data_IF_441173115226
#
_entry.id   IF_441173115226
#
_cell.length_a   1.000
_cell.length_b   1.000
_cell.length_c   1.000
_cell.angle_alpha   90.00
_cell.angle_beta   90.00
_cell.angle_gamma   90.00
#
_symmetry.space_group_name_H-M   'P 1'
#
loop_
_entity.id
_entity.type
_entity.pdbx_description
1 polymer ?
#
# COMPACT_ATOMS: atom_id res chain seq x y z
N UNK A 1 32.97 -88.48 21.16
CA UNK A 1 34.10 -87.13 20.88
C UNK A 1 33.12 -85.79 19.60
N UNK A 2 32.11 -85.32 20.50
CA UNK A 2 31.18 -84.74 19.44
C UNK A 2 32.04 -83.33 19.56
N UNK A 3 31.79 -82.37 18.00
CA UNK A 3 32.42 -81.58 17.71
C UNK A 3 30.87 -80.82 17.79
N UNK A 4 31.07 -79.82 18.50
CA UNK A 4 29.83 -78.67 18.42
C UNK A 4 30.47 -77.65 17.40
N UNK A 5 29.38 -77.37 16.06
CA UNK A 5 29.29 -76.13 15.00
C UNK A 5 29.16 -75.53 15.50
N UNK A 6 29.62 -74.07 16.09
CA UNK A 6 28.92 -73.03 16.23
C UNK A 6 28.77 -71.80 14.90
N UNK A 7 27.48 -71.98 14.69
CA UNK A 7 26.64 -70.87 13.58
C UNK A 7 26.88 -69.82 13.96
N UNK A 8 27.56 -68.61 14.12
CA UNK A 8 27.21 -67.51 14.08
C UNK A 8 27.14 -66.48 12.72
N UNK A 9 25.45 -66.24 13.31
CA UNK A 9 24.57 -64.96 12.85
C UNK A 9 25.42 -64.07 12.58
N UNK A 10 25.55 -63.51 11.63
CA UNK A 10 26.27 -62.13 11.51
C UNK A 10 24.76 -61.33 11.37
N UNK A 11 24.16 -60.93 12.45
CA UNK A 11 23.00 -59.48 11.69
C UNK A 11 23.69 -58.10 10.97
N UNK A 12 23.41 -58.03 9.86
CA UNK A 12 23.41 -57.07 9.07
C UNK A 12 22.58 -55.81 9.40
N UNK A 13 22.84 -54.97 10.40
CA UNK A 13 21.79 -53.62 10.37
C UNK A 13 21.83 -52.72 9.45
N UNK A 14 21.14 -52.90 8.19
CA UNK A 14 20.95 -52.15 7.18
C UNK A 14 20.19 -51.11 8.07
N UNK A 15 21.20 -49.62 8.16
CA UNK A 15 21.07 -48.47 8.09
C UNK A 15 20.55 -47.86 6.93
N UNK A 16 19.01 -47.89 7.05
CA UNK A 16 18.24 -46.68 6.12
C UNK A 16 18.44 -45.86 6.30
N UNK A 17 19.37 -45.05 5.47
CA UNK A 17 19.84 -43.47 5.40
C UNK A 17 18.01 -42.78 5.48
N UNK A 18 17.36 -42.47 6.41
CA UNK A 18 16.46 -42.09 6.08
C UNK A 18 16.97 -40.51 5.50
N UNK A 19 16.56 -40.46 3.76
CA UNK A 19 16.23 -39.51 3.07
C UNK A 19 15.45 -38.33 3.56
N UNK A 20 15.47 -37.91 4.59
CA UNK A 20 14.79 -36.65 4.96
C UNK A 20 15.27 -35.58 4.15
N UNK A 21 14.51 -35.67 2.48
CA UNK A 21 14.60 -34.04 1.99
C UNK A 21 14.27 -32.66 2.65
N UNK A 22 16.20 -32.49 2.85
CA UNK A 22 16.12 -31.09 3.16
C UNK A 22 14.98 -30.23 2.68
N UNK A 23 14.12 -29.74 3.55
CA UNK A 23 12.91 -29.10 3.10
C UNK A 23 13.71 -27.47 2.99
N UNK A 24 13.59 -27.28 1.47
CA UNK A 24 14.32 -26.16 0.80
C UNK A 24 13.55 -25.13 0.94
N UNK A 25 14.40 -24.30 2.56
CA UNK A 25 14.57 -22.85 3.03
C UNK A 25 14.17 -22.05 1.97
N UNK A 26 13.05 -21.29 1.99
CA UNK A 26 13.01 -19.86 1.18
C UNK A 26 14.24 -18.95 1.43
N UNK A 27 14.85 -18.64 0.63
CA UNK A 27 15.80 -17.25 0.89
C UNK A 27 15.25 -16.15 1.19
N UNK A 28 14.32 -15.66 0.69
CA UNK A 28 13.59 -14.26 1.42
C UNK A 28 13.21 -14.98 2.67
N UNK A 29 12.67 -15.88 2.90
CA UNK A 29 11.91 -15.94 4.33
C UNK A 29 13.58 -15.85 5.42
N UNK A 30 14.30 -16.62 5.43
CA UNK A 30 15.76 -16.57 5.65
C UNK A 30 16.39 -14.87 6.14
N UNK A 31 16.24 -14.34 4.91
CA UNK A 31 16.77 -13.03 4.93
C UNK A 31 15.95 -12.20 5.96
N UNK A 32 14.66 -12.18 5.81
CA UNK A 32 13.69 -11.45 6.72
C UNK A 32 13.01 -12.10 8.60
N UNK A 33 13.57 -13.29 8.69
CA UNK A 33 13.12 -13.67 9.83
C UNK A 33 13.40 -13.18 10.89
N UNK A 34 14.63 -12.88 11.10
CA UNK A 34 15.39 -12.07 12.53
C UNK A 34 14.46 -10.82 12.59
N UNK A 35 14.54 -9.84 11.39
CA UNK A 35 13.91 -8.75 11.66
C UNK A 35 12.40 -8.74 11.93
N UNK A 36 11.93 -9.73 11.13
CA UNK A 36 10.21 -10.01 11.97
C UNK A 36 9.74 -10.45 13.27
N UNK A 37 10.58 -11.56 13.70
CA UNK A 37 10.70 -12.35 14.78
C UNK A 37 10.77 -10.63 15.83
N UNK A 38 11.90 -9.98 15.71
CA UNK A 38 12.12 -8.45 16.28
C UNK A 38 10.98 -7.52 16.89
N UNK A 39 10.27 -7.90 15.37
CA UNK A 39 8.83 -6.69 15.39
C UNK A 39 7.63 -7.23 15.77
N UNK A 40 7.88 -8.55 16.39
CA UNK A 40 6.92 -8.99 17.14
C UNK A 40 5.67 -9.88 17.00
N UNK A 41 6.31 -10.35 15.73
CA UNK A 41 5.34 -11.43 14.66
C UNK A 41 6.16 -12.96 14.94
N UNK A 42 5.22 -13.80 15.57
CA UNK A 42 5.73 -15.19 15.55
C UNK A 42 6.24 -16.46 14.43
N UNK A 43 7.11 -16.57 14.67
CA UNK A 43 7.96 -17.49 13.53
C UNK A 43 7.05 -18.55 12.86
N UNK A 44 5.66 -19.43 13.49
CA UNK A 44 4.66 -19.95 12.85
C UNK A 44 3.63 -18.84 11.65
N UNK A 45 3.85 -17.39 11.63
CA UNK A 45 2.98 -16.87 11.04
C UNK A 45 3.96 -16.90 9.71
N UNK A 46 5.04 -16.20 10.19
CA UNK A 46 6.11 -16.01 9.06
C UNK A 46 6.16 -17.49 8.24
N UNK A 47 6.35 -18.66 8.64
CA UNK A 47 6.52 -20.12 8.16
C UNK A 47 5.18 -19.50 7.34
N UNK A 48 4.19 -19.72 7.90
CA UNK A 48 3.18 -20.10 7.72
C UNK A 48 2.86 -18.84 5.74
N UNK A 49 3.09 -17.52 6.04
CA UNK A 49 3.23 -16.82 4.57
C UNK A 49 4.31 -16.89 3.63
N UNK A 50 5.39 -17.77 3.67
CA UNK A 50 6.33 -18.34 3.11
C UNK A 50 6.23 -19.62 2.61
N UNK A 51 5.21 -20.90 3.14
CA UNK A 51 5.01 -22.06 2.84
C UNK A 51 3.89 -21.80 1.79
N UNK A 52 2.98 -21.00 1.35
CA UNK A 52 2.53 -20.75 -0.02
C UNK A 52 2.21 -21.07 -1.02
N UNK A 53 1.88 -21.47 -1.99
CA UNK A 53 2.12 -22.31 -2.91
C UNK A 53 1.89 -20.93 -4.50
N UNK A 54 1.17 -20.08 -3.68
CA UNK A 54 0.95 -18.68 -4.20
C UNK A 54 2.05 -17.57 -4.37
N UNK A 55 3.17 -18.13 -4.00
CA UNK A 55 4.14 -17.30 -3.92
C UNK A 55 5.13 -17.62 -5.37
N UNK A 56 5.24 -16.75 -6.05
CA UNK A 56 5.18 -16.10 -7.26
C UNK A 56 6.59 -15.09 -7.33
N UNK A 57 7.30 -15.17 -8.64
CA UNK A 57 8.34 -13.50 -9.04
C UNK A 57 7.56 -13.35 -10.46
N UNK A 58 7.51 -12.00 -10.49
CA UNK A 58 6.91 -11.08 -11.69
C UNK A 58 7.79 -10.87 -12.54
N UNK A 59 8.29 -11.47 -13.46
CA UNK A 59 9.24 -10.65 -14.48
C UNK A 59 8.92 -9.45 -14.75
N UNK A 60 7.80 -8.62 -14.64
CA UNK A 60 7.46 -7.44 -15.26
C UNK A 60 8.02 -6.59 -14.69
N UNK A 61 7.33 -6.72 -13.04
CA UNK A 61 8.23 -5.75 -12.04
C UNK A 61 8.96 -4.76 -12.53
N UNK A 62 10.18 -5.66 -12.75
CA UNK A 62 11.42 -5.01 -12.93
C UNK A 62 11.74 -3.63 -14.04
N UNK A 63 11.10 -4.20 -14.94
CA UNK A 63 10.46 -3.43 -16.24
C UNK A 63 9.96 -2.18 -16.03
N UNK A 64 8.58 -2.36 -15.24
CA UNK A 64 8.10 -1.11 -14.91
C UNK A 64 8.86 -0.29 -13.83
N UNK A 65 9.60 -0.75 -13.21
CA UNK A 65 10.68 0.19 -12.36
C UNK A 65 11.82 1.45 -13.39
N UNK A 66 11.92 0.32 -14.36
CA UNK A 66 12.94 0.75 -15.44
C UNK A 66 12.14 2.22 -16.36
N UNK A 67 11.01 1.99 -16.20
CA UNK A 67 10.05 2.78 -17.04
C UNK A 67 8.96 3.95 -16.02
N UNK A 68 9.10 4.50 -14.77
CA UNK A 68 8.71 5.53 -14.07
C UNK A 68 7.67 6.16 -14.52
N UNK A 69 6.15 6.84 -14.42
CA UNK A 69 5.62 7.84 -15.24
C UNK A 69 6.19 9.32 -14.73
N UNK A 70 7.25 9.31 -13.07
CA UNK A 70 7.42 10.63 -12.72
C UNK A 70 8.69 11.05 -13.80
N UNK A 71 8.84 10.20 -14.56
CA UNK A 71 10.08 10.89 -15.59
C UNK A 71 9.47 11.55 -17.07
N UNK A 72 8.49 11.54 -16.84
CA UNK A 72 7.29 12.10 -18.06
C UNK A 72 7.82 13.63 -18.11
N UNK A 73 7.35 14.25 -18.77
CA UNK A 73 7.23 15.59 -19.19
C UNK A 73 5.94 16.14 -18.42
N UNK A 74 5.88 17.28 -17.93
CA UNK A 74 4.59 17.67 -17.40
C UNK A 74 3.27 17.60 -18.38
N UNK A 75 3.34 17.85 -19.25
CA UNK A 75 2.62 17.87 -20.73
C UNK A 75 1.71 16.15 -20.71
N UNK A 76 2.63 15.49 -20.77
CA UNK A 76 2.35 14.01 -20.62
C UNK A 76 1.57 12.91 -19.32
N UNK A 77 2.26 13.87 -18.40
CA UNK A 77 1.51 13.18 -17.38
C UNK A 77 0.17 13.68 -16.72
N UNK A 78 -0.05 14.99 -16.80
CA UNK A 78 -1.14 15.84 -16.63
C UNK A 78 -2.20 14.67 -17.50
N UNK A 79 -1.92 14.73 -19.14
CA UNK A 79 -2.76 13.44 -19.92
C UNK A 79 -3.26 12.58 -19.31
N UNK A 80 -2.36 11.84 -18.51
CA UNK A 80 -2.77 10.35 -17.62
C UNK A 80 -3.65 11.29 -16.09
N UNK A 81 -3.26 11.96 -15.62
CA UNK A 81 -3.87 12.28 -14.48
C UNK A 81 -4.60 13.20 -13.89
N UNK A 82 -4.99 14.43 -14.64
CA UNK A 82 -5.60 15.41 -14.85
C UNK A 82 -6.23 15.46 -15.68
N UNK A 83 -7.57 14.69 -16.35
CA UNK A 83 -8.31 13.99 -17.07
C UNK A 83 -10.26 14.68 -17.31
N UNK A 84 -10.64 15.23 -17.75
CA UNK A 84 -12.43 15.06 -17.99
C UNK A 84 -12.88 14.08 -17.24
N UNK A 85 -12.93 12.67 -17.24
CA UNK A 85 -13.10 11.75 -16.82
C UNK A 85 -12.73 11.27 -15.38
N UNK A 86 -11.55 11.73 -15.45
CA UNK A 86 -11.70 11.64 -13.54
C UNK A 86 -11.94 12.84 -12.90
N UNK A 87 -12.22 13.78 -13.23
CA UNK A 87 -12.77 14.92 -12.78
C UNK A 87 -14.54 14.67 -12.36
N UNK A 88 -14.68 14.07 -14.13
CA UNK A 88 -16.46 13.75 -13.87
C UNK A 88 -16.55 12.09 -12.66
N UNK A 89 -15.62 11.81 -12.62
CA UNK A 89 -15.62 10.38 -11.76
C UNK A 89 -15.80 10.99 -10.46
N UNK A 90 -14.78 11.82 -9.88
CA UNK A 90 -14.33 12.14 -9.00
C UNK A 90 -15.58 13.35 -8.16
N UNK A 91 -16.53 13.59 -9.18
CA UNK A 91 -17.21 14.64 -8.86
C UNK A 91 -18.72 13.58 -8.34
N UNK A 92 -18.89 12.45 -9.01
CA UNK A 92 -19.73 11.14 -8.38
C UNK A 92 -19.24 10.93 -7.54
N UNK A 93 -18.20 10.60 -7.00
CA UNK A 93 -17.44 9.80 -5.89
C UNK A 93 -17.95 10.62 -4.53
N UNK A 94 -17.47 12.20 -5.03
CA UNK A 94 -17.80 13.41 -4.03
C UNK A 94 -19.12 12.85 -3.29
N UNK A 95 -20.38 13.44 -4.05
CA UNK A 95 -21.62 13.06 -3.77
C UNK A 95 -21.69 11.57 -3.13
N UNK A 96 -21.47 10.24 -3.25
CA UNK A 96 -21.59 9.35 -2.98
C UNK A 96 -21.34 9.16 -1.32
N UNK A 97 -19.85 9.87 -1.67
CA UNK A 97 -18.61 9.32 0.21
C UNK A 97 -18.64 11.52 0.65
N UNK A 98 -19.84 12.32 0.32
CA UNK A 98 -19.29 13.62 1.01
C UNK A 98 -19.38 13.71 2.43
N UNK A 99 -20.00 12.70 2.75
CA UNK A 99 -20.23 13.03 4.65
C UNK A 99 -18.97 12.20 5.23
N UNK A 100 -18.43 11.50 4.84
CA UNK A 100 -17.04 10.34 5.46
C UNK A 100 -16.14 11.35 4.92
N UNK A 101 -15.81 12.07 3.80
CA UNK A 101 -14.84 13.03 3.20
C UNK A 101 -14.81 14.09 4.17
N UNK A 102 -16.33 14.83 4.79
CA UNK A 102 -16.01 15.92 5.70
C UNK A 102 -15.72 16.15 6.89
N UNK A 103 -16.14 14.69 6.98
CA UNK A 103 -15.84 14.24 8.76
C UNK A 103 -14.35 14.10 8.78
N UNK A 104 -13.73 13.24 7.80
CA UNK A 104 -12.08 13.17 7.91
C UNK A 104 -11.37 14.57 7.73
N UNK A 105 -11.91 15.64 6.95
CA UNK A 105 -11.13 16.80 6.72
C UNK A 105 -11.25 17.90 7.39
N UNK A 106 -12.93 17.64 8.51
CA UNK A 106 -13.09 18.98 9.43
C UNK A 106 -12.69 17.97 10.57
N UNK A 107 -12.10 16.91 10.69
CA UNK A 107 -11.35 16.17 11.92
C UNK A 107 -9.88 16.41 12.20
N UNK A 108 -9.24 16.12 10.87
CA UNK A 108 -7.75 16.87 10.35
C UNK A 108 -7.32 17.78 9.84
N UNK A 109 -8.15 19.02 9.38
CA UNK A 109 -7.99 20.46 9.19
C UNK A 109 -7.72 20.15 7.79
N UNK A 110 -7.74 19.42 7.14
CA UNK A 110 -7.13 19.02 5.58
C UNK A 110 -8.51 19.96 4.49
N UNK A 111 -7.74 20.47 3.73
CA UNK A 111 -8.97 20.26 2.97
C UNK A 111 -9.38 19.23 2.02
N UNK A 112 -11.05 19.01 2.24
CA UNK A 112 -11.51 17.81 1.43
C UNK A 112 -11.03 17.28 -0.12
N UNK A 113 -11.19 18.41 -0.94
CA UNK A 113 -10.57 18.53 -2.24
C UNK A 113 -9.21 18.04 -2.61
N UNK A 114 -8.33 18.00 -1.75
CA UNK A 114 -7.08 17.73 -1.58
C UNK A 114 -7.08 16.15 -1.53
N UNK A 115 -7.97 15.21 -0.42
CA UNK A 115 -8.01 14.37 -0.08
C UNK A 115 -8.56 13.56 -1.44
N UNK A 116 -9.66 13.90 -1.84
CA UNK A 116 -9.90 13.28 -3.05
C UNK A 116 -9.53 12.95 -4.38
N UNK A 117 -8.45 14.38 -4.07
CA UNK A 117 -7.54 14.70 -5.48
C UNK A 117 -6.51 13.00 -5.38
N UNK A 118 -6.02 13.17 -4.38
CA UNK A 118 -5.16 12.14 -3.56
C UNK A 118 -5.58 10.72 -4.21
N UNK A 119 -7.07 10.47 -3.88
CA UNK A 119 -7.62 8.83 -4.26
C UNK A 119 -8.05 9.19 -5.41
N UNK A 120 -8.18 9.78 -6.60
CA UNK A 120 -8.26 10.18 -7.57
C UNK A 120 -6.82 9.71 -8.47
N UNK A 121 -5.99 10.35 -8.16
CA UNK A 121 -4.79 10.06 -8.44
C UNK A 121 -4.35 8.59 -8.43
N UNK A 122 -4.11 7.75 -7.28
CA UNK A 122 -3.74 7.07 -6.42
C UNK A 122 -4.75 5.33 -7.25
N UNK A 123 -6.01 6.01 -6.85
CA UNK A 123 -6.96 4.46 -7.15
C UNK A 123 -7.97 4.85 -8.37
N UNK A 124 -7.63 6.31 -8.79
CA UNK A 124 -9.01 6.44 -9.67
C UNK A 124 -10.52 5.68 -8.83
N UNK A 125 -10.28 6.32 -7.95
CA UNK A 125 -11.81 6.68 -6.98
C UNK A 125 -12.28 4.55 -6.70
N UNK A 126 -10.87 4.26 -6.12
CA UNK A 126 -11.11 2.45 -5.85
C UNK A 126 -10.89 1.99 -7.28
N UNK A 127 -11.23 2.18 -8.36
CA UNK A 127 -11.23 1.13 -9.62
C UNK A 127 -9.77 0.49 -10.41
N UNK A 128 -8.94 0.92 -10.09
CA UNK A 128 -7.25 0.65 -10.03
C UNK A 128 -6.80 0.68 -8.64
N UNK A 129 -6.48 -0.68 -8.00
CA UNK A 129 -5.77 -1.26 -6.96
C UNK A 129 -5.41 -2.14 -6.60
N UNK A 130 -5.52 -3.39 -7.47
CA UNK A 130 -5.85 -4.71 -7.69
C UNK A 130 -4.42 -5.44 -9.01
N UNK A 131 -3.34 -5.05 -8.89
CA UNK A 131 -2.49 -5.46 -9.82
C UNK A 131 -2.03 -6.81 -9.45
N UNK A 132 -1.13 -7.32 -8.70
CA UNK A 132 -0.19 -7.49 -7.49
C UNK A 132 -0.48 -8.31 -6.27
N UNK A 133 -0.44 -9.19 -5.97
CA UNK A 133 -0.47 -9.24 -4.40
C UNK A 133 0.86 -8.31 -3.65
N UNK A 134 0.79 -7.67 -2.63
CA UNK A 134 1.34 -6.85 -2.06
C UNK A 134 2.47 -8.20 -1.83
N UNK A 135 2.41 -9.82 -1.07
CA UNK A 135 3.08 -10.13 -0.66
C UNK A 135 4.44 -10.42 -2.27
N UNK A 136 3.55 -10.59 -3.37
CA UNK A 136 4.23 -10.83 -4.23
C UNK A 136 5.56 -9.80 -5.15
N UNK A 137 4.74 -8.97 -4.80
CA UNK A 137 5.35 -7.64 -5.14
C UNK A 137 7.05 -7.28 -4.25
N UNK A 138 6.63 -7.22 -3.38
CA UNK A 138 7.91 -7.11 -2.39
C UNK A 138 8.90 -8.66 -2.59
N UNK A 139 8.35 -9.68 -2.73
CA UNK A 139 9.09 -10.99 -2.69
C UNK A 139 10.01 -10.80 -4.06
N UNK A 140 9.38 -10.38 -4.67
CA UNK A 140 9.92 -10.54 -6.47
C UNK A 140 10.55 -8.86 -6.53
N UNK A 141 10.88 -8.02 -5.98
CA UNK A 141 11.99 -7.16 -5.58
C UNK A 141 12.67 -7.88 -4.70
N UNK A 142 12.87 -8.48 -3.19
CA UNK A 142 13.78 -8.70 -2.73
C UNK A 142 14.88 -9.78 -3.38
N UNK A 143 13.93 -11.23 -4.42
CA UNK A 143 14.49 -12.00 -4.54
C UNK A 143 15.60 -11.44 -6.21
N UNK A 144 14.82 -11.00 -7.12
CA UNK A 144 15.82 -10.29 -8.66
C UNK A 144 16.14 -8.83 -8.90
N UNK A 145 15.87 -8.05 -7.09
CA UNK A 145 16.21 -6.60 -7.65
C UNK A 145 17.14 -6.38 -6.62
N UNK A 146 18.37 -6.54 -6.99
CA UNK A 146 19.32 -6.11 -5.65
C UNK A 146 19.70 -4.69 -5.01
N UNK A 147 19.27 -3.43 -6.06
CA UNK A 147 19.40 -2.17 -5.45
C UNK A 147 17.93 -1.60 -5.18
N UNK A 148 16.87 -2.47 -4.49
CA UNK A 148 15.89 -2.52 -3.82
C UNK A 148 15.67 -3.51 -3.05
N UNK A 149 16.28 -4.82 -3.04
CA UNK A 149 16.16 -5.57 -1.83
C UNK A 149 16.38 -5.01 -0.24
N UNK A 150 17.32 -4.50 -0.09
CA UNK A 150 17.52 -3.90 1.22
C UNK A 150 15.93 -3.20 1.57
N UNK A 151 15.14 -2.41 0.84
CA UNK A 151 14.44 -1.75 1.46
C UNK A 151 13.12 -2.45 1.30
N UNK A 152 12.79 -3.47 0.24
CA UNK A 152 11.81 -4.29 0.42
C UNK A 152 11.43 -4.99 1.47
N UNK A 153 12.64 -5.65 2.02
CA UNK A 153 12.94 -6.19 3.49
C UNK A 153 12.29 -5.61 3.99
N UNK A 154 12.52 -4.49 4.31
CA UNK A 154 12.06 -3.74 5.01
C UNK A 154 10.44 -3.71 4.96
N UNK A 155 9.76 -3.02 3.94
CA UNK A 155 8.48 -3.25 3.79
C UNK A 155 8.14 -4.46 3.41
N UNK A 156 8.79 -5.76 3.67
CA UNK A 156 8.41 -7.01 3.87
C UNK A 156 7.80 -7.37 5.53
N UNK A 157 8.70 -6.90 6.04
CA UNK A 157 8.38 -6.97 7.68
C UNK A 157 7.30 -5.87 8.04
N UNK A 158 7.43 -4.32 7.68
CA UNK A 158 5.94 -4.08 7.61
C UNK A 158 5.07 -4.62 7.33
N UNK A 159 4.85 -4.98 5.93
CA UNK A 159 3.52 -5.79 5.27
C UNK A 159 2.97 -6.74 6.21
N UNK A 160 3.74 -7.52 6.77
CA UNK A 160 3.76 -8.94 7.40
C UNK A 160 3.00 -8.91 9.22
N UNK A 161 3.85 -7.32 9.28
CA UNK A 161 3.32 -6.80 10.62
C UNK A 161 2.08 -6.45 10.61
N UNK A 162 1.30 -5.70 9.78
CA UNK A 162 0.21 -5.07 9.01
C UNK A 162 -0.52 -6.60 9.33
N UNK A 163 -0.56 -7.70 8.42
CA UNK A 163 -1.29 -8.70 8.42
C UNK A 163 -1.17 -9.59 9.58
N UNK A 164 -0.05 -9.48 10.28
CA UNK A 164 -0.46 -10.28 11.53
C UNK A 164 -1.36 -9.59 12.55
N UNK A 165 -1.19 -7.85 12.91
CA UNK A 165 -1.84 -7.41 13.75
C UNK A 165 -3.48 -6.74 13.48
N UNK A 166 -3.92 -7.06 12.15
CA UNK A 166 -5.08 -6.70 11.65
C UNK A 166 -5.71 -8.22 11.47
N UNK A 167 -5.32 -9.13 11.44
CA UNK A 167 -5.52 -10.36 11.43
C UNK A 167 -5.87 -10.26 9.98
N UNK A 168 -4.95 -9.49 8.78
CA UNK A 168 -5.24 -9.89 7.60
C UNK A 168 -4.07 -11.59 6.88
N UNK A 169 -4.86 -11.89 5.97
CA UNK A 169 -3.82 -13.23 5.35
C UNK A 169 -3.23 -12.26 4.17
N UNK A 170 -1.67 -12.84 4.45
CA UNK A 170 -0.78 -12.34 3.30
C UNK A 170 -0.87 -12.45 1.84
N UNK A 171 -1.92 -12.87 1.42
CA UNK A 171 -2.07 -13.48 0.22
C UNK A 171 -2.97 -13.11 -0.21
N UNK A 172 -3.96 -12.49 0.46
CA UNK A 172 -5.22 -11.50 -0.21
C UNK A 172 -5.12 -10.20 -0.38
N UNK A 173 -4.19 -9.74 -0.07
CA UNK A 173 -4.11 -7.78 -0.01
C UNK A 173 -3.19 -7.93 -1.52
N UNK A 174 -3.97 -6.85 -2.24
CA UNK A 174 -3.63 -6.64 -3.48
C UNK A 174 -3.41 -4.99 -3.81
N UNK A 175 -2.02 -5.09 -4.18
CA UNK A 175 -1.94 -3.43 -4.59
C UNK A 175 -1.16 -3.37 -6.32
N UNK A 176 -0.18 -2.49 -6.10
CA UNK A 176 0.78 -2.06 -6.95
C UNK A 176 2.16 -2.95 -7.21
N UNK A 177 2.79 -2.66 -8.80
CA UNK A 177 4.29 -3.68 -8.31
C UNK A 177 5.34 -3.08 -7.75
N UNK A 178 4.83 -1.91 -6.76
CA UNK A 178 6.22 -1.22 -6.06
C UNK A 178 5.87 -2.07 -4.59
N UNK A 179 3.81 -2.60 -4.65
CA UNK A 179 3.63 -3.01 -3.42
C UNK A 179 2.73 -2.26 -2.30
N UNK A 180 2.74 -0.68 -2.82
CA UNK A 180 1.37 0.10 -2.32
C UNK A 180 0.30 -0.68 -2.23
N UNK A 181 -0.69 -0.59 -1.47
CA UNK A 181 -1.86 -1.07 -1.48
C UNK A 181 -2.83 -0.09 -0.61
N UNK A 182 -4.19 -0.66 -0.79
CA UNK A 182 -5.37 0.09 -0.67
C UNK A 182 -6.11 0.80 -1.90
N UNK A 183 -6.69 1.93 -1.42
CA UNK A 183 -7.43 2.90 -2.00
C UNK A 183 -6.29 4.21 -1.95
N UNK A 184 -6.08 4.44 -0.54
CA UNK A 184 -4.84 5.74 -0.70
C UNK A 184 -3.30 5.23 -1.23
N UNK A 185 -3.24 3.62 -1.67
CA UNK A 185 -1.70 3.18 -2.60
C UNK A 185 -0.45 3.31 -0.83
N UNK A 186 -0.89 3.29 -0.22
CA UNK A 186 0.25 3.47 1.12
C UNK A 186 1.04 2.31 1.01
N UNK A 187 2.59 2.31 0.84
CA UNK A 187 3.63 1.38 1.43
C UNK A 187 3.45 0.66 2.94
N UNK A 188 3.54 -0.32 2.94
CA UNK A 188 3.26 -1.18 4.18
C UNK A 188 3.50 -0.44 5.32
N UNK A 189 4.98 0.48 5.24
CA UNK A 189 5.57 1.20 6.51
C UNK A 189 4.53 2.76 6.72
N UNK A 190 3.89 3.55 5.48
CA UNK A 190 2.98 4.15 5.93
C UNK A 190 1.64 3.75 6.05
N UNK A 191 1.44 2.84 5.90
CA UNK A 191 0.34 2.17 6.29
C UNK A 191 0.48 2.05 7.74
N UNK A 192 1.14 1.05 8.04
CA UNK A 192 1.57 1.06 10.06
C UNK A 192 1.20 2.29 10.49
N UNK A 193 2.44 3.52 10.37
CA UNK A 193 2.50 4.83 10.75
C UNK A 193 1.47 5.66 10.68
N UNK A 194 0.36 5.54 9.89
CA UNK A 194 -0.37 6.81 9.15
C UNK A 194 -2.00 6.11 9.36
N UNK A 195 -2.23 4.43 8.74
CA UNK A 195 -3.65 4.48 8.50
C UNK A 195 -4.13 4.46 10.23
N UNK A 196 -5.62 4.75 9.71
CA UNK A 196 -6.19 4.87 11.48
C UNK A 196 -7.61 4.22 11.20
N UNK A 197 -8.40 3.87 12.36
CA UNK A 197 -9.52 3.34 12.17
C UNK A 197 -10.66 4.28 12.82
N UNK A 198 -10.82 4.77 11.73
CA UNK A 198 -11.56 6.09 11.94
C UNK A 198 -13.41 6.23 12.34
N UNK A 199 -14.03 5.06 11.71
CA UNK A 199 -15.54 4.42 11.62
C UNK A 199 -15.23 3.67 13.18
N UNK A 200 -14.59 3.38 14.05
CA UNK A 200 -13.74 2.56 15.23
C UNK A 200 -14.49 1.41 15.64
N UNK A 201 -14.65 0.47 14.27
CA UNK A 201 -15.17 -1.10 13.92
C UNK A 201 -13.84 -1.72 14.57
N UNK A 202 -12.62 -1.21 14.89
CA UNK A 202 -11.56 -2.13 15.68
C UNK A 202 -10.65 -2.53 14.37
N UNK A 203 -10.88 -2.12 13.31
CA UNK A 203 -10.22 -2.44 11.96
C UNK A 203 -9.49 -1.16 11.49
N UNK A 204 -8.02 -1.04 11.26
CA UNK A 204 -7.66 -0.11 9.98
C UNK A 204 -8.21 -0.65 8.48
N UNK A 205 -8.99 -0.56 7.60
CA UNK A 205 -9.35 -1.18 6.36
C UNK A 205 -8.75 -0.16 5.15
N UNK A 206 -7.61 -0.99 4.81
CA UNK A 206 -7.00 -0.19 3.21
C UNK A 206 -8.50 0.20 2.15
N UNK A 207 -9.34 -0.56 2.44
CA UNK A 207 -10.17 -0.38 1.43
C UNK A 207 -11.75 0.18 1.91
N UNK A 208 -12.10 0.41 2.96
CA UNK A 208 -12.66 1.24 3.88
C UNK A 208 -12.79 2.68 3.61
N UNK A 209 -13.73 3.45 3.26
CA UNK A 209 -13.98 5.02 2.82
C UNK A 209 -13.66 6.01 3.66
N UNK A 210 -13.90 5.78 5.11
CA UNK A 210 -13.77 6.42 6.23
C UNK A 210 -12.32 6.40 6.69
N UNK A 211 -11.71 5.03 6.78
CA UNK A 211 -10.42 5.25 6.66
C UNK A 211 -9.71 5.67 6.14
N UNK A 212 -9.57 4.80 4.80
CA UNK A 212 -8.67 5.35 3.99
C UNK A 212 -8.73 7.30 3.41
N UNK A 213 -9.65 7.65 3.40
CA UNK A 213 -10.12 9.37 3.84
C UNK A 213 -9.20 10.32 4.88
N UNK A 214 -9.30 9.35 6.11
CA UNK A 214 -8.64 10.18 7.59
C UNK A 214 -7.38 9.44 7.58
N UNK A 215 -6.95 7.92 7.03
CA UNK A 215 -5.73 7.95 7.04
C UNK A 215 -5.02 9.02 6.06
N UNK A 216 -5.01 9.15 5.03
CA UNK A 216 -4.93 10.40 3.72
C UNK A 216 -4.58 11.50 4.57
N UNK A 217 -5.68 12.06 5.51
CA UNK A 217 -5.43 12.98 6.33
C UNK A 217 -4.49 13.26 7.16
N UNK A 218 -4.52 11.85 7.98
CA UNK A 218 -3.51 11.66 8.83
C UNK A 218 -2.00 12.29 8.71
N UNK A 219 -2.36 11.37 7.43
CA UNK A 219 -0.65 11.58 6.73
C UNK A 219 0.01 12.72 6.40
N UNK A 220 -1.18 13.35 5.54
CA UNK A 220 -0.48 14.94 5.14
C UNK A 220 -0.24 16.00 6.28
N UNK A 221 -1.15 15.97 7.52
CA UNK A 221 -0.87 16.51 8.38
C UNK A 221 0.66 15.94 9.18
N UNK A 222 0.87 14.60 9.18
CA UNK A 222 2.28 14.31 9.94
C UNK A 222 3.22 14.59 9.07
N UNK A 223 2.94 15.10 8.09
CA UNK A 223 4.34 15.67 7.16
C UNK A 223 3.98 16.47 6.86
N UNK A 224 3.64 18.13 8.17
CA UNK A 224 3.63 18.91 7.97
C UNK A 224 2.51 19.91 7.27
N UNK A 225 1.12 19.55 6.90
CA UNK A 225 0.47 19.97 6.29
C UNK A 225 -0.53 21.33 6.90
N UNK A 226 -0.16 22.39 6.63
CA UNK A 226 -0.68 23.64 7.53
C UNK A 226 -2.54 23.24 8.09
N UNK A 227 -2.99 22.59 8.73
CA UNK A 227 -4.03 22.74 9.39
C UNK A 227 -5.03 23.59 9.34
N UNK A 228 -6.15 23.91 9.10
CA UNK A 228 -7.14 24.83 9.72
C UNK A 228 -8.16 24.49 10.14
N UNK A 229 -9.26 25.17 10.75
CA UNK A 229 -10.91 24.95 10.61
C UNK A 229 -11.30 24.94 9.91
N UNK A 230 -11.17 25.90 9.00
CA UNK A 230 -12.29 26.18 7.77
C UNK A 230 -11.17 25.47 6.85
N UNK A 231 -11.96 24.53 6.63
CA UNK A 231 -11.58 23.25 5.43
C UNK A 231 -11.83 24.12 4.13
N UNK A 232 -12.84 25.10 3.81
CA UNK A 232 -13.44 25.47 2.79
C UNK A 232 -12.77 26.60 2.50
N UNK A 233 -11.76 27.24 3.12
CA UNK A 233 -10.60 28.00 2.64
C UNK A 233 -9.67 28.14 1.83
N UNK A 234 -9.49 28.90 1.29
CA UNK A 234 -9.07 28.87 -0.44
C UNK A 234 -7.47 28.63 0.19
N UNK A 235 -6.97 27.65 -0.48
CA UNK A 235 -5.70 26.75 -0.35
C UNK A 235 -4.51 27.69 -1.29
N UNK A 236 -4.93 29.07 -1.95
CA UNK A 236 -3.89 30.16 -2.40
C UNK A 236 -3.85 31.10 -1.18
N UNK A 237 -4.75 31.34 -0.36
CA UNK A 237 -4.13 31.70 0.95
C UNK A 237 -3.21 31.34 2.24
N UNK A 238 -2.87 29.79 1.84
CA UNK A 238 -2.20 29.16 2.38
C UNK A 238 -0.89 28.98 2.64
N UNK A 239 -0.21 28.56 3.41
CA UNK A 239 1.31 28.30 2.92
C UNK A 239 1.39 27.20 1.94
N UNK A 240 1.56 27.67 0.64
CA UNK A 240 2.49 26.64 -0.21
C UNK A 240 2.78 25.86 -0.09
N UNK A 241 4.40 26.27 0.28
CA UNK A 241 5.09 25.45 0.80
C UNK A 241 5.06 24.02 1.41
N UNK A 242 3.89 24.69 1.93
CA UNK A 242 4.11 23.69 3.54
C UNK A 242 3.37 22.59 2.80
N UNK A 243 1.77 23.22 1.88
CA UNK A 243 1.00 22.13 1.25
C UNK A 243 2.19 21.03 0.29
N UNK A 244 3.12 21.78 -0.88
CA UNK A 244 3.74 21.00 -1.52
C UNK A 244 4.54 20.23 -0.86
N UNK A 245 5.15 20.58 0.27
CA UNK A 245 5.92 19.61 1.17
C UNK A 245 4.81 18.46 1.76
N UNK A 246 3.94 18.54 2.04
CA UNK A 246 3.20 17.46 2.46
C UNK A 246 2.98 16.53 1.45
N UNK A 247 2.54 17.28 0.24
CA UNK A 247 2.32 16.11 -0.89
C UNK A 247 2.87 15.60 -1.39
N UNK A 248 4.30 16.16 -1.44
CA UNK A 248 5.80 15.94 -2.03
C UNK A 248 6.10 14.51 -0.92
N UNK A 249 5.96 14.67 0.08
CA UNK A 249 5.79 13.49 1.07
C UNK A 249 4.80 12.56 0.74
N UNK A 250 3.76 12.49 0.08
CA UNK A 250 2.83 10.78 -0.56
C UNK A 250 3.76 10.14 -1.62
N UNK A 251 4.24 11.06 -2.23
CA UNK A 251 4.84 10.62 -3.59
C UNK A 251 6.19 11.97 -4.06
N UNK A 252 7.38 11.42 -3.89
CA UNK A 252 8.41 12.45 -4.08
C UNK A 252 9.08 12.53 -5.35
N UNK A 253 7.98 13.03 -6.40
CA UNK A 253 7.77 13.83 -8.00
C UNK A 253 6.91 14.82 -8.32
N UNK A 254 7.71 16.05 -8.18
CA UNK A 254 6.85 17.26 -8.68
C UNK A 254 5.76 17.15 -9.38
N UNK A 255 5.97 16.12 -10.83
CA UNK A 255 4.29 16.26 -11.40
C UNK A 255 3.64 15.44 -11.09
N UNK A 256 3.96 14.29 -9.59
CA UNK A 256 2.75 14.38 -8.63
C UNK A 256 1.88 15.42 -8.03
N UNK A 257 3.26 16.19 -7.26
CA UNK A 257 2.54 17.59 -6.77
C UNK A 257 1.45 18.39 -7.41
N UNK A 258 2.18 18.68 -9.11
CA UNK A 258 1.20 19.53 -10.09
C UNK A 258 -0.14 18.82 -10.35
N UNK A 259 0.13 17.24 -10.59
CA UNK A 259 -1.37 17.14 -10.85
C UNK A 259 -2.41 16.99 -9.88
N UNK A 260 -1.83 16.72 -8.47
CA UNK A 260 -2.62 16.36 -7.24
C UNK A 260 -3.68 18.04 -7.27
N UNK A 261 -2.62 19.14 -7.28
CA UNK A 261 -3.00 20.35 -6.98
C UNK A 261 -3.98 20.77 -8.35
N UNK A 262 -3.63 20.47 -9.13
CA UNK A 262 -4.68 20.71 -10.33
C UNK A 262 -5.31 20.08 -10.15
N UNK A 263 -5.58 18.42 -10.08
CA UNK A 263 -7.40 17.86 -10.16
C UNK A 263 -7.56 18.60 -8.64
N UNK A 264 -7.42 19.07 -7.91
CA UNK A 264 -8.02 19.42 -6.86
C UNK A 264 -8.55 20.81 -7.11
N UNK A 265 -8.18 21.74 -7.92
CA UNK A 265 -8.77 22.50 -8.29
C UNK A 265 -9.58 22.43 -9.16
N UNK A 266 -9.64 21.61 -10.05
CA UNK A 266 -10.83 21.11 -11.38
C UNK A 266 -12.33 20.39 -10.72
N UNK A 267 -11.66 19.61 -9.53
CA UNK A 267 -12.94 18.98 -8.59
C UNK A 267 -13.75 20.22 -7.88
N UNK A 268 -12.51 20.91 -6.84
CA UNK A 268 -13.67 22.03 -6.58
C UNK A 268 -14.48 22.73 -7.56
N UNK A 269 -14.00 22.99 -8.41
CA UNK A 269 -14.31 23.88 -9.08
C UNK A 269 -16.22 23.27 -9.97
N UNK A 270 -15.58 22.13 -10.58
CA UNK A 270 -16.80 21.13 -11.41
C UNK A 270 -17.94 20.66 -10.08
N UNK A 271 -17.48 20.93 -8.50
CA UNK A 271 -18.78 20.29 -7.22
C UNK A 271 -19.37 21.80 -7.59
N UNK A 272 -17.93 22.84 -7.65
CA UNK A 272 -19.53 24.06 -6.66
C UNK A 272 -20.25 24.41 -7.62
N UNK A 273 -19.81 24.37 -9.20
CA UNK A 273 -21.04 24.73 -10.48
C UNK A 273 -21.97 23.27 -10.05
N UNK A 274 -22.01 22.49 -10.28
CA UNK A 274 -22.74 21.39 -10.03
C UNK A 274 -23.82 21.87 -8.48
N UNK A 275 -23.22 22.40 -7.59
CA UNK A 275 -24.36 22.62 -6.57
C UNK A 275 -25.43 24.30 -6.92
N UNK A 276 -24.55 25.05 -7.64
CA UNK A 276 -24.99 26.34 -8.17
C UNK A 276 -26.41 26.00 -9.04
N UNK A 277 -25.88 25.02 -10.04
CA UNK A 277 -27.24 24.70 -11.01
C UNK A 277 -28.39 24.04 -10.01
N UNK A 278 -27.67 22.84 -9.41
CA UNK A 278 -28.94 22.44 -8.74
C UNK A 278 -29.97 23.20 -7.78
N UNK A 279 -29.32 24.23 -7.31
CA UNK A 279 -30.32 25.15 -6.06
C UNK A 279 -30.79 26.29 -7.00
N UNK A 280 -31.05 26.11 -8.47
CA UNK A 280 -31.50 27.37 -9.04
C UNK A 280 -32.53 26.71 -10.18
N UNK A 281 -33.06 24.88 -9.56
CA UNK A 281 -33.85 24.48 -10.30
C UNK A 281 -35.01 24.44 -9.32
N UNK A 282 -34.61 24.51 -7.59
CA UNK A 282 -35.85 24.62 -6.69
C UNK A 282 -36.25 25.85 -6.76
#
# INVERSE_FOLDING_TARGET
MKRAIILYILLAFVYAADSSSAVKVDPVYEEIKLAAIESGIPDYFIRKAFSSDSIQIHADIPERFARPYEKQTWAEYKKLFVTGARIKKGTVFYNEHQEDLKKAASHYGVDPYLILSIIGVESNYGSHHKEFTVFNSLYTQIAVMPRRASWARKEMVEFLTYCYKDNVPPHSVYGSYAGAFGYGQFIPSSFNNFAVDFDKDGVRQAYAWPDVMASIANYLVANGYPVTQDTDMDLEKKDQEKIYKAVFAYNHADNYVKAILELRNELRNSISNMKINSSHQE
#
